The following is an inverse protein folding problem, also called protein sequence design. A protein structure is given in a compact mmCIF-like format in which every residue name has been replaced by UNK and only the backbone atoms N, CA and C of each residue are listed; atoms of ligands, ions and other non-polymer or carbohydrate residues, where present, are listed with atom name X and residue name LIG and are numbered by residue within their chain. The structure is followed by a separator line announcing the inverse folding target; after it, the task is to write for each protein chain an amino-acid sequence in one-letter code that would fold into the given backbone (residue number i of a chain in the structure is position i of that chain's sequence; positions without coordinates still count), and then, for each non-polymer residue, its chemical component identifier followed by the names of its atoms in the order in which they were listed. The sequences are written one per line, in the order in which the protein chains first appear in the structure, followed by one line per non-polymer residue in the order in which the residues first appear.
data_IF_293217447346
#
_entry.id   IF_293217447346
#
_cell.length_a   1.000
_cell.length_b   1.000
_cell.length_c   1.000
_cell.angle_alpha   90.00
_cell.angle_beta   90.00
_cell.angle_gamma   90.00
#
_symmetry.space_group_name_H-M   'P 1'
#
loop_
_entity.id
_entity.type
_entity.pdbx_description
1 polymer ?
#
# COMPACT_ATOMS: atom_id res chain seq x y z
N UNK A 1 -10.44 2.98 16.43
CA UNK A 1 -11.76 3.05 16.03
C UNK A 1 -11.35 3.93 14.08
N UNK A 2 -11.89 3.15 13.36
CA UNK A 2 -11.33 4.00 11.90
C UNK A 2 -11.99 3.73 10.92
N UNK A 3 -11.92 4.25 9.57
CA UNK A 3 -12.41 3.58 8.72
C UNK A 3 -11.43 3.27 7.68
N UNK A 4 -11.67 1.99 7.21
CA UNK A 4 -11.17 1.11 6.11
C UNK A 4 -11.22 1.44 4.58
N UNK A 5 -10.18 1.91 3.48
CA UNK A 5 -11.34 2.35 2.22
C UNK A 5 -11.66 0.43 1.66
N UNK A 6 -10.63 -0.48 1.97
CA UNK A 6 -10.76 -2.03 1.43
C UNK A 6 -10.48 -1.91 0.12
N UNK A 7 -10.66 -1.32 -0.96
CA UNK A 7 -10.67 -0.71 -2.24
C UNK A 7 -9.59 0.43 -2.55
N UNK A 8 -8.37 0.25 -1.83
CA UNK A 8 -7.15 1.12 -1.85
C UNK A 8 -6.25 1.41 -2.90
N UNK A 9 -6.73 0.64 -3.97
CA UNK A 9 -6.41 0.46 -4.96
C UNK A 9 -5.47 2.19 -5.50
N UNK A 10 -4.34 2.20 -6.14
CA UNK A 10 -3.82 3.89 -6.32
C UNK A 10 -4.76 3.93 -7.50
N UNK A 11 -5.56 3.68 -8.61
CA UNK A 11 -6.70 4.14 -9.66
C UNK A 11 -8.17 5.24 -8.81
N UNK A 12 -7.79 4.31 -7.40
CA UNK A 12 -9.24 5.18 -7.05
C UNK A 12 -9.09 6.47 -6.23
N UNK A 13 -7.63 6.95 -6.30
CA UNK A 13 -7.20 8.05 -6.05
C UNK A 13 -6.58 8.98 -6.65
N UNK A 14 -7.36 10.01 -6.62
CA UNK A 14 -7.25 11.36 -7.86
C UNK A 14 -6.17 12.27 -7.29
N UNK A 15 -4.82 12.90 -7.63
CA UNK A 15 -4.62 13.56 -7.43
C UNK A 15 -4.58 15.22 -7.96
N UNK A 16 -5.44 15.92 -7.51
CA UNK A 16 -5.52 17.33 -7.38
C UNK A 16 -4.47 18.79 -8.30
N UNK A 17 -3.87 18.51 -6.78
CA UNK A 17 -2.27 18.90 -6.72
C UNK A 17 -1.76 18.31 -5.52
N UNK A 18 -0.12 18.45 -5.54
CA UNK A 18 0.19 18.17 -4.17
C UNK A 18 -0.47 17.90 -3.17
N UNK A 19 -0.79 17.36 -2.02
CA UNK A 19 -1.34 17.20 -0.89
C UNK A 19 -2.76 17.16 -0.92
N UNK A 20 -3.64 17.07 -2.01
CA UNK A 20 -4.64 17.08 -2.65
C UNK A 20 -5.44 16.44 -3.14
N UNK A 21 -5.36 15.03 -2.07
CA UNK A 21 -5.65 13.74 -2.63
C UNK A 21 -7.23 13.74 -2.45
N UNK A 22 -8.52 12.93 -3.59
CA UNK A 22 -9.62 12.93 -3.60
C UNK A 22 -9.70 11.15 -3.70
N UNK A 23 -10.79 10.15 -2.95
CA UNK A 23 -10.59 8.92 -2.75
C UNK A 23 -12.07 8.57 -3.45
N UNK A 24 -11.69 8.43 -4.43
CA UNK A 24 -13.17 7.70 -4.97
C UNK A 24 -13.43 6.01 -4.25
N UNK A 25 -14.80 5.27 -5.04
CA UNK A 25 -15.04 4.03 -4.91
C UNK A 25 -15.22 3.82 -3.50
N UNK A 26 -16.01 4.21 -2.95
CA UNK A 26 -16.03 3.80 -1.20
C UNK A 26 -17.10 2.94 -0.90
N UNK A 27 -17.76 2.02 -1.86
CA UNK A 27 -18.57 0.93 -2.18
C UNK A 27 -18.11 -0.37 -1.32
N UNK A 28 -17.34 -0.40 -0.73
CA UNK A 28 -15.96 -1.06 0.39
C UNK A 28 -15.84 -0.91 1.22
N UNK A 29 -15.51 0.78 1.44
CA UNK A 29 -15.11 1.22 3.06
C UNK A 29 -15.97 0.58 4.25
N UNK A 30 -15.29 0.62 5.31
CA UNK A 30 -16.01 0.09 6.05
C UNK A 30 -15.37 0.29 7.69
N UNK A 31 -16.51 0.78 8.70
CA UNK A 31 -15.51 0.76 10.17
C UNK A 31 -14.89 -0.41 10.73
N UNK A 32 -14.03 -0.12 10.81
CA UNK A 32 -13.16 -1.37 12.21
C UNK A 32 -12.59 -2.70 11.16
N UNK A 33 -12.29 -2.07 9.68
CA UNK A 33 -11.40 -2.76 9.18
C UNK A 33 -9.98 -3.29 9.31
N UNK A 34 -9.38 -3.86 8.50
CA UNK A 34 -7.87 -4.26 8.26
C UNK A 34 -6.99 -3.05 7.90
N UNK A 35 -6.49 -2.23 8.69
CA UNK A 35 -5.82 -0.93 7.97
C UNK A 35 -4.41 -1.44 7.34
N UNK A 36 -4.05 -2.14 8.00
CA UNK A 36 -2.68 -2.92 7.17
C UNK A 36 -3.12 -4.11 5.57
N UNK A 37 -4.22 -4.13 5.61
CA UNK A 37 -5.05 -4.55 4.20
C UNK A 37 -4.71 -3.16 3.24
N UNK A 38 -5.16 -2.43 3.51
CA UNK A 38 -5.39 -1.04 2.50
C UNK A 38 -3.99 -0.90 2.20
N UNK A 39 -3.03 -0.79 2.81
CA UNK A 39 -1.57 -0.52 2.76
C UNK A 39 -1.11 -1.70 1.85
N UNK A 40 -1.56 -2.28 2.24
CA UNK A 40 -0.52 -3.94 1.20
C UNK A 40 -1.23 -4.03 0.01
N UNK A 41 -2.71 -3.29 -0.31
CA UNK A 41 -3.76 -3.10 -1.45
C UNK A 41 -2.87 -2.50 -2.34
N UNK A 42 -2.67 -0.86 -1.67
CA UNK A 42 -2.44 0.29 -2.37
C UNK A 42 -0.99 -0.18 -2.35
N UNK A 43 -0.04 -0.42 -1.80
CA UNK A 43 1.59 -0.91 -2.68
C UNK A 43 1.72 -1.84 -3.40
N UNK A 44 1.29 -2.82 -3.41
CA UNK A 44 1.43 -4.11 -4.31
C UNK A 44 0.69 -4.00 -5.37
N UNK A 45 -0.58 -3.02 -5.80
CA UNK A 45 -1.30 -2.69 -6.78
C UNK A 45 -0.35 -1.58 -7.31
N UNK A 46 0.18 -0.51 -7.09
CA UNK A 46 1.45 0.65 -7.58
C UNK A 46 2.82 -0.21 -7.96
N UNK A 47 2.66 -1.67 -7.80
CA UNK A 47 4.00 -1.95 -7.93
C UNK A 47 3.65 -3.57 -9.19
N UNK A 48 2.43 -3.47 -9.59
CA UNK A 48 1.93 -4.24 -10.57
C UNK A 48 2.76 -4.25 -11.96
N UNK A 49 3.43 -5.06 -12.28
CA UNK A 49 3.92 -5.30 -13.47
C UNK A 49 5.25 -4.65 -12.93
N UNK A 50 5.85 -3.85 -12.01
CA UNK A 50 6.79 -3.03 -12.36
C UNK A 50 7.71 -4.05 -11.95
N UNK A 51 9.31 -3.77 -12.62
CA UNK A 51 10.57 -4.72 -12.50
C UNK A 51 11.70 -3.51 -12.11
N UNK A 52 11.59 -2.04 -12.50
CA UNK A 52 12.51 -1.37 -11.82
C UNK A 52 12.44 -1.26 -10.07
N UNK A 53 13.66 -1.72 -9.61
CA UNK A 53 14.26 -1.82 -7.97
C UNK A 53 14.10 -0.57 -7.99
N UNK A 54 14.72 0.61 -8.60
CA UNK A 54 14.81 1.93 -8.00
C UNK A 54 13.64 2.87 -7.57
N UNK A 55 12.85 2.44 -8.71
CA UNK A 55 11.31 3.18 -8.75
C UNK A 55 10.65 2.13 -7.65
N UNK A 56 10.80 1.39 -7.38
CA UNK A 56 9.82 0.10 -6.32
C UNK A 56 10.43 1.09 -4.92
N UNK A 57 11.54 1.46 -4.74
CA UNK A 57 12.48 1.51 -3.21
C UNK A 57 11.44 3.48 -2.98
N UNK A 58 11.24 4.31 -4.36
CA UNK A 58 11.72 5.60 -3.97
C UNK A 58 9.73 5.51 -4.13
N UNK A 59 8.87 4.50 -4.79
CA UNK A 59 7.47 4.08 -3.99
C UNK A 59 7.01 4.02 -2.68
N UNK A 60 7.82 3.02 -2.64
CA UNK A 60 7.63 2.32 -1.17
C UNK A 60 7.79 2.88 -0.18
N UNK A 61 8.96 3.63 -0.24
CA UNK A 61 9.41 4.82 0.78
C UNK A 61 8.93 6.41 0.83
N UNK A 62 8.53 6.50 -0.43
CA UNK A 62 7.84 7.75 -0.31
C UNK A 62 6.51 7.26 0.26
N UNK A 63 5.77 6.15 0.41
CA UNK A 63 4.43 5.87 0.75
C UNK A 63 4.55 5.88 2.55
N UNK A 64 5.60 5.15 2.99
CA UNK A 64 5.88 4.65 4.31
C UNK A 64 5.82 6.53 5.21
N UNK A 65 7.03 7.40 4.07
CA UNK A 65 7.06 8.37 4.85
C UNK A 65 5.82 8.99 4.99
N UNK A 66 5.26 9.17 4.18
CA UNK A 66 3.62 10.00 4.24
C UNK A 66 2.54 9.10 5.21
N UNK A 67 2.86 8.08 4.79
CA UNK A 67 1.84 7.34 6.46
C UNK A 67 2.19 7.74 7.61
N UNK A 68 3.91 7.75 8.16
CA UNK A 68 4.37 8.06 9.18
C UNK A 68 4.03 9.20 9.67
N UNK A 69 3.63 10.11 9.10
CA UNK A 69 3.22 11.65 9.54
C UNK A 69 1.47 11.47 10.35
N UNK A 70 1.06 10.94 10.21
CA UNK A 70 0.05 10.40 10.92
C UNK A 70 -0.48 8.90 11.34
N UNK A 71 -0.04 8.02 11.13
CA UNK A 71 -0.55 6.51 10.91
C UNK A 71 0.49 6.25 12.27
N UNK A 72 0.64 4.35 12.29
CA UNK A 72 1.79 4.14 12.70
C UNK A 72 1.97 2.85 12.01
N UNK A 73 3.51 2.51 12.60
CA UNK A 73 4.60 1.58 12.11
C UNK A 73 4.27 0.08 12.10
N UNK A 74 3.43 -0.28 13.16
CA UNK A 74 3.17 -1.66 13.19
C UNK A 74 1.72 -1.76 12.11
N UNK A 75 0.90 -1.12 11.49
CA UNK A 75 0.67 -1.13 10.61
C UNK A 75 0.61 -1.41 9.35
N UNK A 76 2.14 -0.29 8.77
CA UNK A 76 2.86 -0.90 7.88
C UNK A 76 3.44 -1.99 8.47
N UNK A 77 4.18 -2.51 8.78
CA UNK A 77 5.13 -3.56 8.97
C UNK A 77 4.10 -4.94 8.90
N UNK A 78 2.62 -4.96 9.45
CA UNK A 78 1.87 -5.91 9.52
C UNK A 78 1.08 -6.02 8.18
N UNK A 79 1.26 -5.00 7.29
CA UNK A 79 1.03 -4.87 5.65
C UNK A 79 2.00 -6.32 4.51
N UNK A 80 3.30 -6.30 5.46
CA UNK A 80 4.26 -7.01 4.81
C UNK A 80 3.93 -8.73 5.41
N UNK A 81 2.56 -9.06 5.43
CA UNK A 81 2.77 -10.33 6.24
C UNK A 81 2.01 -11.40 5.01
N UNK A 82 2.33 -12.71 5.07
CA UNK A 82 2.09 -13.70 3.80
C UNK A 82 0.86 -13.87 3.34
N UNK A 83 -0.07 -13.78 4.88
CA UNK A 83 -1.71 -13.56 4.27
C UNK A 83 -1.94 -12.66 3.01
N UNK A 84 -1.32 -11.50 2.91
CA UNK A 84 -1.79 -10.77 1.88
C UNK A 84 -1.01 -10.98 0.60
N UNK A 85 0.66 -10.97 1.15
CA UNK A 85 1.66 -11.23 -0.04
C UNK A 85 1.60 -12.51 -1.39
N UNK A 86 0.85 -13.06 -1.00
CA UNK A 86 0.77 -14.59 -1.40
C UNK A 86 -0.62 -14.09 -3.09
N UNK A 87 -1.49 -13.27 -2.04
CA UNK A 87 -2.71 -12.73 -3.10
C UNK A 87 -2.25 -12.02 -4.67
N UNK A 88 -0.58 -11.18 -4.43
CA UNK A 88 -0.45 -10.71 -5.36
C UNK A 88 1.06 -11.21 -6.17
N UNK A 89 0.98 -12.79 -5.98
CA UNK A 89 1.95 -13.41 -6.26
C UNK A 89 1.88 -13.72 -7.96
N UNK A 90 1.03 -13.60 -8.30
CA UNK A 90 0.54 -13.30 -10.02
C UNK A 90 0.78 -12.46 -10.64
N UNK A 91 0.77 -10.89 -9.90
CA UNK A 91 0.88 -9.82 -11.05
C UNK A 91 2.13 -8.95 -10.54
N UNK A 92 2.66 -9.24 -9.48
CA UNK A 92 3.99 -8.40 -8.85
C UNK A 92 5.09 -9.52 -8.90
N UNK A 93 6.21 -9.11 -9.61
CA UNK A 93 7.41 -9.64 -10.18
C UNK A 93 7.92 -10.21 -8.70
N UNK A 94 8.16 -11.12 -7.91
CA UNK A 94 8.73 -12.13 -7.15
C UNK A 94 9.77 -10.75 -6.47
N UNK A 95 10.89 -10.33 -7.38
CA UNK A 95 11.91 -9.36 -6.88
C UNK A 95 11.83 -8.28 -6.37
N UNK A 96 10.40 -7.28 -6.96
CA UNK A 96 9.56 -6.44 -6.82
C UNK A 96 8.77 -6.68 -5.62
N UNK A 97 8.44 -7.67 -5.32
CA UNK A 97 7.48 -7.98 -4.18
C UNK A 97 8.45 -8.45 -2.70
N UNK A 98 9.30 -9.11 -3.17
CA UNK A 98 10.61 -9.19 -2.16
C UNK A 98 11.02 -7.99 -1.41
N UNK A 99 11.39 -7.07 -2.63
CA UNK A 99 11.96 -5.61 -2.02
C UNK A 99 10.77 -4.65 -1.11
N UNK A 100 9.77 -4.32 -1.80
CA UNK A 100 8.29 -3.80 -0.97
C UNK A 100 8.73 -4.38 0.69
N UNK A 101 8.47 -5.91 0.35
CA UNK A 101 7.97 -6.83 1.83
C UNK A 101 9.56 -6.42 2.86
N UNK A 102 10.71 -6.01 2.54
CA UNK A 102 11.86 -5.96 3.16
C UNK A 102 12.23 -4.83 3.85
N UNK A 103 11.32 -3.51 2.84
CA UNK A 103 11.30 -2.19 3.25
C UNK A 103 10.30 -2.41 4.07
N UNK A 104 8.52 -2.56 3.92
CA UNK A 104 7.73 -2.55 4.84
C UNK A 104 8.06 -2.80 6.19
N UNK A 105 8.92 -3.99 6.03
CA UNK A 105 9.31 -4.59 7.49
C UNK A 105 9.80 -3.46 8.29
N UNK A 106 10.92 -2.89 7.70
CA UNK A 106 12.15 -2.03 8.16
C UNK A 106 11.57 -0.54 8.25
N UNK A 107 10.49 -0.06 8.16
CA UNK A 107 9.32 1.04 8.37
C UNK A 107 9.66 1.40 10.00
#
# INVERSE_FOLDING_TARGET
EGICLVDSKPQNMLIKKPNQIYITDLEQARMNGDKSWDIALFIFYALKFNIDRKRTEDIVNSFIDGYLEIGDKDTIRSSACSRYTRIFLPIVPINTLKTAINLLRRA
#
